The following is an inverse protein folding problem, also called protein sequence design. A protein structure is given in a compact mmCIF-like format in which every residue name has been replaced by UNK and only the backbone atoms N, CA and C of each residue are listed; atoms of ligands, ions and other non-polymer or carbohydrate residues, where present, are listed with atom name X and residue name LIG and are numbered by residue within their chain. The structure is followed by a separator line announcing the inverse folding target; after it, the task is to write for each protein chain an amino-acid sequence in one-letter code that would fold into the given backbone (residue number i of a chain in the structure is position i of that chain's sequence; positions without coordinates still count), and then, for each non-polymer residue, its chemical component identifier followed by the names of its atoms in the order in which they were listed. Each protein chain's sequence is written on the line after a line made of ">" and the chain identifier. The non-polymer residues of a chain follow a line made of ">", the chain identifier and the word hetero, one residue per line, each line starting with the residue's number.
data_IF_869517820309
#
_entry.id   IF_869517820309
#
_cell.length_a   1.000
_cell.length_b   1.000
_cell.length_c   1.000
_cell.angle_alpha   90.00
_cell.angle_beta   90.00
_cell.angle_gamma   90.00
#
_symmetry.space_group_name_H-M   'P 1'
#
loop_
_entity.id
_entity.type
_entity.pdbx_description
1 polymer ?
#
# COMPACT_ATOMS: atom_id res chain seq x y z
N UNK A 1 -11.14 -3.81 4.16
CA UNK A 1 -10.22 -3.56 5.32
C UNK A 1 -9.74 -2.39 5.39
N UNK A 2 -9.99 -1.83 6.21
CA UNK A 2 -9.05 -0.42 6.84
C UNK A 2 -8.58 -0.99 8.34
N UNK A 3 -7.57 -0.21 8.94
CA UNK A 3 -7.44 -0.21 10.19
C UNK A 3 -6.41 0.60 10.43
N UNK A 4 -7.06 1.62 12.04
CA UNK A 4 -6.10 2.51 12.51
C UNK A 4 -6.98 3.95 12.05
N UNK A 5 -6.19 5.11 11.87
CA UNK A 5 -6.82 6.56 12.17
C UNK A 5 -6.14 7.42 10.66
N UNK A 6 -7.12 8.16 9.92
CA UNK A 6 -6.76 9.14 9.46
C UNK A 6 -6.83 10.67 10.12
N UNK A 7 -5.70 11.13 10.92
CA UNK A 7 -5.81 12.72 11.67
C UNK A 7 -6.46 13.55 10.50
N UNK A 8 -5.92 13.63 9.65
CA UNK A 8 -6.60 14.32 8.13
C UNK A 8 -7.61 13.84 7.26
N UNK A 9 -8.90 12.94 7.90
CA UNK A 9 -9.64 12.65 7.23
C UNK A 9 -10.33 14.06 6.93
N UNK A 10 -10.56 14.77 7.31
CA UNK A 10 -11.98 16.12 7.04
C UNK A 10 -11.19 16.85 6.11
N UNK A 11 -9.76 17.26 5.97
CA UNK A 11 -9.60 17.80 4.77
C UNK A 11 -9.93 16.94 3.04
N UNK A 12 -9.45 15.65 3.78
CA UNK A 12 -9.27 15.00 2.59
C UNK A 12 -11.20 14.64 1.91
N UNK A 13 -11.57 14.22 2.82
CA UNK A 13 -12.81 14.41 2.52
C UNK A 13 -13.61 15.75 1.69
N UNK A 14 -13.37 16.74 1.87
CA UNK A 14 -13.73 18.04 1.13
C UNK A 14 -12.84 18.10 0.13
N UNK A 15 -11.50 17.46 -0.46
CA UNK A 15 -11.03 17.29 -2.01
C UNK A 15 -11.62 16.51 -2.33
N UNK A 16 -11.98 15.32 -2.11
CA UNK A 16 -12.79 14.31 -2.60
C UNK A 16 -14.40 14.44 -3.04
N UNK A 17 -14.75 15.55 -2.70
CA UNK A 17 -15.90 16.16 -2.55
C UNK A 17 -16.80 15.11 -2.09
N UNK A 18 -16.89 14.95 -1.07
CA UNK A 18 -17.34 13.79 -0.19
C UNK A 18 -18.42 14.07 0.93
N UNK A 19 -19.67 13.37 1.10
CA UNK A 19 -20.27 14.19 2.26
C UNK A 19 -19.83 14.19 3.38
N UNK A 20 -20.73 14.79 4.42
CA UNK A 20 -19.95 15.22 5.98
C UNK A 20 -19.90 13.70 7.01
N UNK A 21 -20.66 12.71 6.53
CA UNK A 21 -20.11 11.18 7.43
C UNK A 21 -19.34 10.18 6.29
N UNK A 22 -18.31 10.12 6.11
CA UNK A 22 -17.28 9.39 5.51
C UNK A 22 -16.34 9.19 6.59
N UNK A 23 -16.60 7.57 6.44
CA UNK A 23 -15.17 6.88 7.41
C UNK A 23 -14.03 6.78 6.82
N UNK A 24 -12.54 6.55 7.37
CA UNK A 24 -11.79 6.23 6.27
C UNK A 24 -11.89 4.83 5.51
N UNK A 25 -12.55 4.04 5.32
CA UNK A 25 -13.12 2.84 4.87
C UNK A 25 -13.54 3.40 2.98
N UNK A 26 -15.09 4.57 3.49
CA UNK A 26 -15.16 5.38 2.34
C UNK A 26 -14.10 6.01 1.56
N UNK A 27 -13.15 6.78 2.82
CA UNK A 27 -12.47 7.58 2.13
C UNK A 27 -11.47 6.87 0.78
N UNK A 28 -11.03 5.77 1.67
CA UNK A 28 -10.20 4.41 0.38
C UNK A 28 -10.92 4.29 -0.39
N UNK A 29 -11.86 3.56 -0.55
CA UNK A 29 -12.78 3.36 -1.50
C UNK A 29 -13.12 4.05 -2.49
N UNK A 30 -12.61 5.84 -2.27
CA UNK A 30 -13.32 6.58 -3.22
C UNK A 30 -11.80 6.91 -3.80
N UNK A 31 -10.60 6.99 -3.22
CA UNK A 31 -9.42 7.35 -3.86
C UNK A 31 -8.71 6.69 -4.47
N UNK A 32 -9.61 5.06 -4.05
CA UNK A 32 -9.08 4.33 -4.83
C UNK A 32 -10.09 4.17 -6.56
N UNK A 33 -11.12 4.16 -6.16
CA UNK A 33 -11.80 4.56 -7.72
C UNK A 33 -10.93 5.76 -8.39
N UNK A 34 -10.80 6.94 -7.71
CA UNK A 34 -10.09 7.81 -8.56
C UNK A 34 -8.97 7.29 -9.32
N UNK A 35 -8.18 6.71 -8.37
CA UNK A 35 -6.78 6.15 -9.17
C UNK A 35 -7.12 4.95 -10.28
N UNK A 36 -7.83 4.43 -9.87
CA UNK A 36 -8.60 3.45 -11.00
C UNK A 36 -9.33 3.85 -12.19
N UNK A 37 -10.04 4.90 -12.47
CA UNK A 37 -11.29 5.58 -13.49
C UNK A 37 -10.60 6.95 -14.13
N UNK A 38 -9.80 7.82 -13.33
CA UNK A 38 -10.02 9.25 -13.54
C UNK A 38 -8.34 9.92 -13.61
N UNK A 39 -7.25 8.90 -14.11
CA UNK A 39 -6.15 9.31 -14.01
C UNK A 39 -5.91 10.65 -14.87
N UNK A 40 -4.54 11.19 -14.22
CA UNK A 40 -3.68 10.96 -14.40
C UNK A 40 -2.48 10.96 -12.91
N UNK A 41 -3.03 10.47 -11.77
CA UNK A 41 -2.58 11.19 -10.44
C UNK A 41 -1.84 9.35 -10.28
N UNK A 42 -0.75 9.34 -10.19
CA UNK A 42 -0.08 8.28 -9.36
C UNK A 42 -0.47 7.41 -8.17
N UNK A 43 -0.74 6.42 -7.58
CA UNK A 43 -0.55 6.08 -5.82
C UNK A 43 0.10 6.46 -5.19
N UNK A 44 1.58 7.14 -5.59
CA UNK A 44 2.16 7.39 -4.38
C UNK A 44 1.45 9.00 -4.05
N UNK A 45 1.56 9.50 -4.61
CA UNK A 45 0.59 11.30 -4.43
C UNK A 45 -0.68 10.99 -3.63
N UNK A 46 -1.40 9.98 -3.95
CA UNK A 46 -2.85 9.87 -3.36
C UNK A 46 -2.20 9.61 -1.85
N UNK A 47 -1.75 8.06 -2.06
CA UNK A 47 -1.14 7.19 -0.54
C UNK A 47 -0.11 8.84 0.73
N UNK A 48 0.81 9.09 -0.23
CA UNK A 48 1.36 10.49 0.30
C UNK A 48 0.60 11.85 1.16
N UNK A 49 -0.46 11.55 0.58
CA UNK A 49 -1.66 12.83 1.03
C UNK A 49 -2.15 12.21 2.46
N UNK A 50 -2.38 11.00 2.39
CA UNK A 50 -2.78 10.16 4.12
C UNK A 50 -2.30 10.20 5.48
N UNK A 51 -2.57 10.90 6.09
CA UNK A 51 -1.94 11.32 7.19
C UNK A 51 -2.79 10.79 8.65
N UNK A 52 -1.62 9.88 9.02
CA UNK A 52 -2.15 8.95 10.61
C UNK A 52 -1.51 7.98 10.00
N UNK A 53 -2.34 6.83 10.95
CA UNK A 53 -1.53 5.55 11.56
C UNK A 53 -2.73 4.66 10.49
N UNK A 54 -2.52 3.75 9.72
CA UNK A 54 -2.64 2.91 8.93
C UNK A 54 -2.39 1.91 8.33
N UNK A 55 -3.54 0.59 8.15
CA UNK A 55 -3.43 -0.14 7.37
C UNK A 55 -4.26 -0.31 6.46
N UNK A 56 -4.45 -0.40 4.72
CA UNK A 56 -5.78 -1.55 4.32
C UNK A 56 -5.56 -2.00 3.27
N UNK A 57 -6.38 -3.10 3.28
CA UNK A 57 -6.32 -4.02 2.02
C UNK A 57 -7.99 -3.71 1.23
N UNK A 58 -7.54 -3.21 -0.18
CA UNK A 58 -9.07 -3.31 -0.59
C UNK A 58 -8.77 -4.38 -1.73
N UNK A 59 -9.91 -4.62 -2.23
CA UNK A 59 -10.48 -5.91 -3.14
C UNK A 59 -11.09 -5.88 -4.57
N UNK A 60 -11.07 -4.99 -5.63
CA UNK A 60 -12.01 -5.19 -6.44
C UNK A 60 -11.97 -5.94 -7.25
N UNK A 61 -13.27 -6.92 -6.92
CA UNK A 61 -13.91 -7.87 -7.66
C UNK A 61 -14.09 -7.64 -9.24
N UNK A 62 -14.43 -6.35 -9.54
CA UNK A 62 -15.02 -5.89 -10.98
C UNK A 62 -13.37 -6.52 -11.90
N UNK A 63 -12.24 -5.71 -11.68
CA UNK A 63 -10.98 -5.81 -12.08
C UNK A 63 -10.16 -6.91 -11.38
N UNK A 64 -10.25 -7.92 -10.05
CA UNK A 64 -9.60 -8.56 -10.18
C UNK A 64 -8.69 -7.94 -9.53
N UNK A 65 -8.94 -7.06 -8.93
CA UNK A 65 -7.32 -6.27 -7.89
C UNK A 65 -7.32 -6.21 -6.85
N UNK A 66 -6.03 -6.72 -6.12
CA UNK A 66 -6.43 -6.56 -4.88
C UNK A 66 -5.22 -5.15 -4.50
N UNK A 67 -5.33 -4.22 -4.13
CA UNK A 67 -4.55 -2.95 -3.32
C UNK A 67 -4.52 -2.67 -1.82
N UNK A 68 -3.64 -2.78 -1.48
CA UNK A 68 -2.74 -2.28 -0.14
C UNK A 68 -1.78 -1.58 0.25
N UNK A 69 -2.32 -0.69 1.71
CA UNK A 69 -1.19 0.28 1.78
C UNK A 69 -0.58 0.22 2.83
N UNK A 70 0.02 0.60 3.20
CA UNK A 70 0.57 0.92 5.10
C UNK A 70 1.13 2.18 5.16
N UNK A 71 1.48 2.74 6.46
CA UNK A 71 1.66 3.97 6.70
C UNK A 71 3.33 3.92 6.69
N UNK A 72 3.63 5.31 6.68
CA UNK A 72 5.60 5.46 7.05
C UNK A 72 6.23 4.71 8.09
N UNK A 73 5.18 5.14 9.27
CA UNK A 73 5.87 4.93 10.68
C UNK A 73 5.75 3.21 10.55
N UNK A 74 4.72 2.50 9.94
CA UNK A 74 4.57 0.99 10.68
C UNK A 74 3.74 0.58 11.56
N UNK A 75 3.08 1.25 12.80
CA UNK A 75 2.77 1.09 13.95
C UNK A 75 1.91 0.15 14.20
N UNK A 76 1.18 0.32 12.93
CA UNK A 76 -0.27 -0.70 12.88
C UNK A 76 0.86 -2.12 12.17
N UNK A 77 0.90 -3.37 13.17
CA UNK A 77 1.20 -4.49 12.13
C UNK A 77 0.50 -4.85 10.89
N UNK A 78 1.23 -5.36 9.85
CA UNK A 78 0.76 -6.33 8.60
C UNK A 78 1.81 -6.90 8.30
N UNK A 79 1.69 -8.43 8.06
CA UNK A 79 2.45 -9.55 7.40
C UNK A 79 2.18 -9.77 5.94
N UNK A 80 2.70 -9.78 5.10
CA UNK A 80 2.29 -10.65 4.16
C UNK A 80 2.94 -12.32 4.00
N UNK A 81 2.49 -13.06 2.62
CA UNK A 81 3.14 -14.62 2.68
C UNK A 81 2.26 -14.84 1.50
N UNK A 82 3.46 -16.25 1.26
CA UNK A 82 2.33 -16.76 0.25
C UNK A 82 2.23 -17.79 0.21
N UNK A 83 1.27 -18.79 0.17
CA UNK A 83 1.01 -19.86 0.59
C UNK A 83 1.73 -20.97 -0.66
N UNK A 84 1.32 -21.88 -0.30
CA UNK A 84 1.75 -23.39 -1.33
C UNK A 84 0.88 -23.34 -2.51
N UNK A 85 0.12 -23.05 -2.84
CA UNK A 85 -1.22 -23.07 -3.50
C UNK A 85 -1.01 -21.56 -4.66
N UNK A 86 0.23 -20.69 -4.00
CA UNK A 86 0.70 -19.12 -4.45
C UNK A 86 -0.30 -18.16 -4.41
N UNK A 87 -1.37 -18.57 -3.36
CA UNK A 87 -2.43 -17.36 -2.84
C UNK A 87 -1.48 -16.46 -2.20
N UNK A 88 -1.86 -15.46 -2.18
CA UNK A 88 -1.26 -14.25 -1.14
C UNK A 88 -2.39 -14.26 -0.01
N UNK A 89 -1.42 -14.04 0.76
CA UNK A 89 -2.20 -13.89 2.58
C UNK A 89 -1.67 -12.68 3.16
N UNK A 90 -2.67 -12.26 3.70
CA UNK A 90 -2.33 -11.06 4.88
C UNK A 90 -2.85 -11.32 6.55
N UNK A 91 -1.63 -11.01 6.99
CA UNK A 91 -2.55 -10.96 8.73
C UNK A 91 -1.78 -10.06 9.10
N UNK A 92 -2.57 -9.44 10.19
CA UNK A 92 -1.85 -8.61 11.57
C UNK A 92 -0.83 -9.68 12.68
N UNK A 93 -1.10 -10.94 12.54
CA UNK A 93 -0.42 -12.12 13.46
C UNK A 93 0.28 -12.79 13.06
N UNK A 94 1.66 -12.63 12.72
CA UNK A 94 2.29 -13.74 11.95
C UNK A 94 1.92 -15.04 11.94
N UNK A 95 1.64 -15.59 13.56
CA UNK A 95 1.37 -16.55 13.62
C UNK A 95 0.46 -17.97 12.64
N UNK A 96 -0.50 -16.92 12.39
CA UNK A 96 -1.21 -17.76 11.70
C UNK A 96 -0.65 -17.28 9.76
N UNK A 97 0.40 -16.66 9.19
CA UNK A 97 1.03 -16.89 8.26
C UNK A 97 2.16 -18.22 7.96
N UNK A 98 2.36 -17.84 9.24
CA UNK A 98 3.26 -19.39 9.87
C UNK A 98 2.71 -20.62 9.59
N UNK A 99 1.28 -20.62 10.27
CA UNK A 99 0.48 -22.06 9.66
C UNK A 99 0.19 -22.01 7.92
N UNK A 100 -0.10 -21.10 7.77
CA UNK A 100 -0.86 -21.11 6.03
C UNK A 100 0.49 -20.85 5.09
N UNK A 101 1.45 -20.09 5.05
CA UNK A 101 2.54 -19.71 4.51
C UNK A 101 4.36 -20.48 4.68
N UNK A 102 4.06 -21.31 5.90
CA UNK A 102 5.37 -22.00 6.47
C UNK A 102 6.58 -20.42 6.31
N UNK A 103 7.78 -20.65 6.07
CA UNK A 103 8.43 -19.83 5.66
C UNK A 103 8.52 -18.55 4.99
N UNK A 104 7.69 -18.56 3.88
CA UNK A 104 6.96 -18.09 3.42
C UNK A 104 6.68 -16.48 2.99
N UNK A 105 7.00 -15.81 4.63
CA UNK A 105 6.52 -14.60 5.05
C UNK A 105 7.09 -13.89 5.26
N UNK A 106 6.71 -12.15 5.63
CA UNK A 106 7.20 -11.45 6.08
C UNK A 106 6.21 -9.99 6.77
N UNK A 107 6.90 -9.33 7.36
CA UNK A 107 6.53 -7.78 7.39
C UNK A 107 5.85 -7.40 5.92
N UNK A 108 5.15 -6.39 5.87
CA UNK A 108 4.67 -5.87 5.06
C UNK A 108 5.51 -4.25 5.08
N UNK A 109 5.99 -4.02 3.90
CA UNK A 109 7.17 -2.49 4.60
C UNK A 109 6.38 -1.55 4.38
N UNK A 110 6.52 -0.64 5.77
CA UNK A 110 6.08 0.75 5.91
C UNK A 110 6.23 1.70 4.75
N UNK A 111 5.63 2.27 4.43
CA UNK A 111 5.74 3.40 3.36
C UNK A 111 5.47 2.74 2.12
N UNK A 112 4.65 1.70 2.04
CA UNK A 112 4.75 1.22 0.57
C UNK A 112 3.18 0.82 0.64
N UNK A 113 2.76 0.48 -0.99
CA UNK A 113 1.53 0.15 -1.36
C UNK A 113 2.03 -1.15 -2.48
N UNK A 114 1.38 -2.09 -2.18
CA UNK A 114 1.24 -3.47 -3.54
C UNK A 114 -0.19 -3.21 -4.40
N UNK A 115 -0.08 -3.69 -5.17
CA UNK A 115 -1.12 -3.60 -6.65
C UNK A 115 -0.70 -5.02 -7.20
N UNK A 116 -1.74 -6.06 -7.49
CA UNK A 116 -1.45 -7.54 -8.04
C UNK A 116 -0.63 -6.86 -9.94
N UNK A 117 -1.26 -5.86 -10.07
CA UNK A 117 -0.98 -5.21 -11.68
C UNK A 117 0.38 -3.88 -11.29
N UNK A 118 1.05 -3.79 -9.96
CA UNK A 118 2.07 -2.51 -10.36
C UNK A 118 3.06 -2.93 -9.22
N UNK A 119 2.84 -4.15 -8.67
CA UNK A 119 3.77 -5.17 -7.70
C UNK A 119 3.71 -4.02 -6.28
N UNK A 120 5.02 -4.41 -5.79
CA UNK A 120 5.11 -3.44 -4.59
C UNK A 120 6.21 -2.40 -4.55
N UNK A 121 5.35 -1.35 -4.42
CA UNK A 121 6.16 -0.10 -4.88
C UNK A 121 6.25 0.76 -3.17
N UNK A 122 7.39 2.03 -3.00
CA UNK A 122 7.11 2.76 -1.55
C UNK A 122 6.57 4.28 -2.38
N UNK A 123 6.15 4.77 -1.86
CA UNK A 123 4.68 5.79 -1.69
C UNK A 123 6.35 6.79 -1.06
N UNK A 124 7.05 6.60 -0.28
CA UNK A 124 7.46 7.41 0.48
C UNK A 124 8.61 8.06 0.06
N UNK A 125 9.51 6.67 -1.15
CA UNK A 125 10.07 7.23 -1.73
C UNK A 125 9.94 6.37 -3.58
N UNK A 126 9.55 7.30 -4.26
CA UNK A 126 8.61 6.91 -5.03
C UNK A 126 9.43 6.90 -6.57
N UNK A 127 10.89 7.72 -6.55
CA UNK A 127 11.48 7.38 -7.69
C UNK A 127 12.52 5.99 -7.41
N UNK A 128 12.43 5.67 -6.28
CA UNK A 128 13.44 4.51 -5.47
C UNK A 128 13.10 3.30 -5.77
N UNK A 129 14.01 2.18 -5.83
CA UNK A 129 13.95 0.86 -5.60
C UNK A 129 13.97 0.49 -4.46
N UNK A 130 13.16 -0.79 -4.31
CA UNK A 130 12.86 -1.79 -3.65
C UNK A 130 13.88 -2.80 -3.67
N UNK A 131 14.78 -3.50 -2.67
CA UNK A 131 15.61 -4.47 -2.63
C UNK A 131 14.61 -5.55 -1.42
N UNK A 132 14.86 -6.40 -2.12
CA UNK A 132 14.41 -7.85 -1.42
C UNK A 132 16.04 -7.86 -0.35
N UNK A 133 15.77 -8.09 0.88
CA UNK A 133 16.58 -8.08 2.27
C UNK A 133 16.23 -9.37 2.70
N UNK A 134 17.06 -10.48 2.55
CA UNK A 134 16.79 -12.26 3.45
C UNK A 134 16.80 -11.99 4.70
N UNK A 135 15.92 -12.73 5.13
CA UNK A 135 15.54 -12.72 6.92
C UNK A 135 15.98 -13.90 7.29
N UNK A 136 16.39 -13.90 8.75
CA UNK A 136 17.07 -15.58 9.22
C UNK A 136 16.58 -15.41 10.55
N UNK A 137 16.14 -16.61 11.04
CA UNK A 137 15.81 -16.79 12.41
C UNK A 137 16.66 -16.88 13.36
N UNK A 138 16.22 -16.78 14.35
CA UNK A 138 17.71 -17.15 15.41
C UNK A 138 18.58 -18.57 15.24
N UNK A 139 18.34 -19.06 14.54
CA UNK A 139 19.24 -20.61 14.20
C UNK A 139 20.36 -20.28 12.83
N UNK A 140 20.24 -18.91 12.11
CA UNK A 140 20.18 -18.53 10.96
C UNK A 140 19.57 -19.25 9.66
N UNK A 141 18.46 -19.52 9.89
CA UNK A 141 17.73 -20.20 8.85
C UNK A 141 16.97 -19.16 7.84
N UNK A 142 17.00 -19.38 7.06
CA UNK A 142 15.81 -18.27 6.03
C UNK A 142 14.52 -18.18 6.10
N UNK A 143 13.75 -16.85 6.24
CA UNK A 143 12.79 -16.80 6.92
C UNK A 143 11.59 -15.94 5.84
N UNK A 144 11.91 -16.13 4.66
CA UNK A 144 11.49 -15.44 3.70
C UNK A 144 12.32 -14.57 3.36
N UNK A 145 11.86 -12.97 2.32
CA UNK A 145 12.36 -11.63 2.27
C UNK A 145 11.49 -10.68 2.85
N UNK A 146 12.38 -9.77 3.32
CA UNK A 146 11.90 -8.23 3.97
C UNK A 146 12.36 -7.13 2.37
N UNK A 147 11.85 -6.14 2.84
CA UNK A 147 11.96 -4.94 1.61
C UNK A 147 12.29 -4.09 2.18
N UNK A 148 12.90 -3.52 1.76
CA UNK A 148 13.96 -2.01 2.26
C UNK A 148 14.01 -0.83 0.97
N UNK A 149 13.80 0.40 1.14
CA UNK A 149 14.46 1.30 -0.01
C UNK A 149 15.93 1.08 -0.51
N UNK A 150 15.90 1.10 -1.47
CA UNK A 150 17.86 1.46 -2.11
C UNK A 150 17.38 3.19 -2.27
N UNK A 151 17.97 3.63 -1.77
CA UNK A 151 18.24 5.16 -1.30
C UNK A 151 19.36 5.48 -2.65
N UNK A 152 19.67 4.48 -3.11
CA UNK A 152 20.86 4.72 -4.31
C UNK A 152 20.91 4.69 -5.86
N UNK A 153 19.11 4.22 -5.76
CA UNK A 153 19.36 3.03 -7.33
C UNK A 153 17.81 4.14 -7.53
N UNK A 154 17.59 5.05 -8.41
CA UNK A 154 16.71 5.01 -9.07
C UNK A 154 15.70 4.28 -9.74
N UNK A 155 14.19 4.38 -9.85
CA UNK A 155 13.00 3.13 -10.65
C UNK A 155 13.41 3.64 -11.82
N UNK A 156 14.13 3.48 -13.03
CA UNK A 156 13.44 4.25 -14.65
C UNK A 156 12.85 3.46 -15.09
N UNK A 157 11.97 2.90 -14.37
CA UNK A 157 10.52 2.30 -15.03
C UNK A 157 9.89 3.08 -14.20
N UNK A 158 9.30 4.12 -13.53
CA UNK A 158 8.51 4.85 -12.66
C UNK A 158 8.57 6.76 -13.18
N UNK A 159 9.26 6.60 -14.21
CA UNK A 159 9.16 7.94 -15.03
C UNK A 159 7.30 8.19 -15.92
N UNK A 160 6.55 8.43 -14.48
CA UNK A 160 5.76 9.08 -14.88
C UNK A 160 5.24 10.46 -16.02
N UNK A 161 5.24 10.57 -16.99
CA UNK A 161 4.93 12.00 -17.43
C UNK A 161 3.87 12.41 -17.47
N UNK A 162 3.64 13.11 -16.34
CA UNK A 162 2.68 14.17 -15.95
C UNK A 162 3.11 15.28 -15.80
N UNK A 163 2.52 16.42 -15.80
CA UNK A 163 2.39 18.05 -15.64
C UNK A 163 1.89 18.22 -14.76
N UNK A 164 1.86 19.35 -14.14
CA UNK A 164 2.23 19.91 -12.75
C UNK A 164 1.00 20.20 -12.05
N UNK A 165 -0.61 20.26 -13.02
CA UNK A 165 -1.54 20.98 -12.84
C UNK A 165 -2.97 19.87 -12.56
N UNK A 166 -2.67 18.66 -12.10
CA UNK A 166 -4.13 17.98 -11.94
C UNK A 166 -5.02 18.49 -10.45
N UNK A 167 -5.86 19.11 -10.98
CA UNK A 167 -6.86 19.51 -9.93
C UNK A 167 -7.82 18.84 -9.77
N UNK A 168 -8.12 18.38 -8.40
CA UNK A 168 -8.82 16.91 -8.25
C UNK A 168 -10.61 17.80 -8.26
N UNK A 169 -10.85 18.78 -8.46
CA UNK A 169 -12.05 19.57 -7.85
C UNK A 169 -12.79 19.97 -9.53
N UNK A 170 -12.25 20.26 -10.56
CA UNK A 170 -12.62 20.22 -12.09
C UNK A 170 -13.61 19.52 -12.54
N UNK A 171 -14.40 18.11 -12.30
CA UNK A 171 -15.05 17.11 -12.78
C UNK A 171 -16.48 16.96 -12.11
N UNK A 172 -17.13 18.39 -11.64
CA UNK A 172 -18.64 18.59 -11.21
C UNK A 172 -19.22 18.85 -12.30
#
# INVERSE_FOLDING_TARGET
>A
MFQGTLENLTPLRQEYGLMKNVSEVMLVIEAYKTLRDRGPFPADKVLSEMNGQFVFILYDANNQTVFVAKDCEGKIPLYWGTAEDKALAFSETPEFLKAGCGKSFAPFPAGCYFSNNMGLRSYEHPLQKLKAVPRVDSQGQALGAGFKVDMNTKDEDIIHRVGSEANWSQSI
#
